data_IF_103778349821
#
_entry.id   IF_103778349821
#
_cell.length_a   1.000
_cell.length_b   1.000
_cell.length_c   1.000
_cell.angle_alpha   90.00
_cell.angle_beta   90.00
_cell.angle_gamma   90.00
#
_symmetry.space_group_name_H-M   'P 1'
#
loop_
_entity.id
_entity.type
_entity.pdbx_description
1 polymer ?
#
# COMPACT_ATOMS: atom_id res chain seq x y z
N UNK A 1 0.15 -8.34 1.24
CA UNK A 1 -1.46 -7.89 0.96
C UNK A 1 -0.92 -6.55 2.40
N UNK A 2 0.03 -5.41 2.05
CA UNK A 2 0.71 -5.64 3.91
C UNK A 2 0.79 -3.75 4.31
N UNK A 3 -0.17 -3.48 3.65
CA UNK A 3 -0.11 -1.70 4.04
C UNK A 3 -1.39 -1.78 4.19
N UNK A 4 -2.26 -2.39 3.90
CA UNK A 4 -4.13 -2.04 4.39
C UNK A 4 -4.76 -2.68 5.39
N UNK A 5 -4.98 -1.74 6.18
CA UNK A 5 -4.95 -2.12 7.57
C UNK A 5 -6.63 -1.44 7.98
N UNK A 6 -7.48 -2.26 8.46
CA UNK A 6 -8.15 -1.88 9.52
C UNK A 6 -7.94 -1.38 10.63
N UNK A 7 -8.25 -0.40 11.28
CA UNK A 7 -7.92 0.23 12.91
C UNK A 7 -9.39 1.17 13.15
N UNK A 8 -9.54 0.50 14.19
CA UNK A 8 -11.06 0.80 14.75
C UNK A 8 -12.05 0.81 13.69
N UNK A 9 -12.01 0.34 12.60
CA UNK A 9 -13.28 0.10 11.41
C UNK A 9 -12.94 0.45 10.34
N UNK A 10 -12.04 1.72 10.28
CA UNK A 10 -11.94 2.72 9.14
C UNK A 10 -10.55 1.64 8.17
N UNK A 11 -10.52 1.97 7.17
CA UNK A 11 -9.50 1.43 6.17
C UNK A 11 -8.23 2.43 5.87
N UNK A 12 -7.02 2.20 6.39
CA UNK A 12 -5.74 2.69 5.85
C UNK A 12 -5.43 2.20 5.00
N UNK A 13 -4.04 2.77 4.24
CA UNK A 13 -3.36 2.65 3.62
C UNK A 13 -2.03 3.33 3.71
N UNK A 14 -0.85 2.19 4.26
CA UNK A 14 -0.16 2.75 5.23
C UNK A 14 -0.75 3.87 6.44
N UNK A 15 -0.16 5.17 6.57
CA UNK A 15 -0.89 6.00 7.70
C UNK A 15 -1.96 6.85 7.24
N UNK A 16 -2.61 6.13 5.75
CA UNK A 16 -3.48 7.32 5.56
C UNK A 16 -4.58 6.92 5.56
N UNK A 17 -6.12 7.28 5.97
CA UNK A 17 -7.47 6.91 5.42
C UNK A 17 -7.89 6.90 4.45
N UNK A 18 -8.36 5.88 4.22
CA UNK A 18 -8.90 5.65 2.44
C UNK A 18 -10.26 6.48 1.91
N UNK A 19 -11.16 6.59 3.35
CA UNK A 19 -12.08 7.21 3.39
C UNK A 19 -11.52 9.04 3.02
N UNK A 20 -10.32 9.53 3.74
CA UNK A 20 -9.84 11.17 3.54
C UNK A 20 -9.23 11.11 1.98
N UNK A 21 -8.98 10.04 1.00
CA UNK A 21 -8.37 9.68 -0.13
C UNK A 21 -9.91 10.09 -1.06
N UNK A 22 -10.55 9.27 -0.90
CA UNK A 22 -11.47 9.40 -1.64
C UNK A 22 -12.70 10.33 -1.41
N UNK A 23 -12.48 11.18 -0.48
CA UNK A 23 -13.43 12.80 -0.43
C UNK A 23 -12.87 13.62 -1.21
N UNK A 24 -11.37 13.50 -1.37
CA UNK A 24 -10.96 14.73 -1.71
C UNK A 24 -9.90 14.05 -3.42
N UNK A 25 -10.18 12.78 -3.80
CA UNK A 25 -10.40 12.32 -5.41
C UNK A 25 -10.92 11.98 -5.78
N UNK A 26 -12.24 11.76 -5.19
CA UNK A 26 -13.51 11.35 -5.66
C UNK A 26 -13.40 9.76 -6.29
N UNK A 27 -14.43 9.19 -6.62
CA UNK A 27 -14.89 7.60 -6.74
C UNK A 27 -15.01 7.45 -8.13
N UNK A 28 -14.62 6.46 -9.12
CA UNK A 28 -13.64 5.26 -8.88
C UNK A 28 -12.08 5.93 -9.08
N UNK A 29 -11.25 5.26 -7.80
CA UNK A 29 -9.30 5.55 -8.06
C UNK A 29 -8.96 4.15 -7.63
N UNK A 30 -7.73 4.18 -7.95
CA UNK A 30 -6.73 2.89 -7.66
C UNK A 30 -5.70 3.45 -6.72
N UNK A 31 -5.82 2.64 -5.38
CA UNK A 31 -4.79 3.36 -4.52
C UNK A 31 -3.79 1.79 -4.29
N UNK A 32 -2.32 2.17 -4.40
CA UNK A 32 -0.93 1.40 -4.01
C UNK A 32 -0.54 1.78 -2.83
N UNK A 33 -0.48 0.44 -1.94
CA UNK A 33 1.11 0.97 -1.37
C UNK A 33 2.54 1.10 -2.21
N UNK A 34 3.35 2.17 -1.47
CA UNK A 34 4.39 2.12 -2.55
C UNK A 34 5.35 1.26 -1.63
N UNK A 35 4.81 0.86 0.01
CA UNK A 35 6.12 0.24 0.63
C UNK A 35 5.77 -1.46 -0.04
N UNK A 36 4.34 -1.82 0.15
CA UNK A 36 4.60 -3.11 -0.85
C UNK A 36 5.16 -3.08 -1.98
N UNK A 37 5.11 -2.02 -3.12
CA UNK A 37 5.61 -2.79 -4.07
C UNK A 37 7.17 -2.86 -3.72
N UNK A 38 8.05 -1.94 -3.07
CA UNK A 38 9.55 -1.43 -3.10
C UNK A 38 10.05 -2.78 -2.45
N UNK A 39 8.93 -3.24 -1.26
CA UNK A 39 9.58 -4.72 -0.33
C UNK A 39 9.30 -5.66 -1.35
N UNK A 40 8.45 -5.81 -2.42
CA UNK A 40 8.18 -7.19 -3.10
C UNK A 40 9.04 -6.88 -4.12
N UNK A 41 9.63 -5.71 -4.81
CA UNK A 41 10.76 -5.24 -5.75
C UNK A 41 11.57 -6.16 -4.97
N UNK A 42 12.39 -5.20 -3.82
CA UNK A 42 13.33 -5.24 -3.15
C UNK A 42 13.83 -7.17 -2.68
N UNK A 43 12.68 -8.06 -2.61
CA UNK A 43 12.73 -9.12 -2.06
C UNK A 43 12.92 -10.72 -3.44
N UNK A 44 12.29 -9.71 -4.84
CA UNK A 44 13.08 -10.44 -5.44
C UNK A 44 14.32 -10.15 -6.27
N UNK A 45 14.96 -9.11 -5.92
CA UNK A 45 16.23 -8.45 -6.01
C UNK A 45 17.43 -9.28 -6.01
N UNK A 46 16.86 -9.50 -4.25
CA UNK A 46 18.16 -9.96 -3.34
C UNK A 46 18.20 -11.46 -3.70
N UNK A 47 16.88 -12.15 -3.88
CA UNK A 47 16.96 -13.37 -4.64
C UNK A 47 17.74 -13.55 -5.56
N UNK A 48 18.66 -12.77 -6.07
CA UNK A 48 19.49 -12.99 -7.88
C UNK A 48 21.44 -12.25 -7.00
N UNK A 49 20.87 -11.99 -6.00
CA UNK A 49 22.52 -11.28 -5.30
C UNK A 49 23.29 -12.79 -5.31
N UNK A 50 24.35 -12.92 -6.31
CA UNK A 50 25.15 -14.10 -5.98
C UNK A 50 25.04 -14.86 -7.34
N UNK A 51 23.98 -14.97 -8.14
CA UNK A 51 24.27 -15.53 -9.69
C UNK A 51 25.26 -14.38 -10.65
#
# INVERSE_FOLDING_TARGET
>A
MDHFQYINGELFCEEVRVSDIAKEMGTPFYLYSKATLTRHFKAFDAGFEGV
#
